data_IF_429388113847
#
_entry.id   IF_429388113847
#
_cell.length_a   1.000
_cell.length_b   1.000
_cell.length_c   1.000
_cell.angle_alpha   90.00
_cell.angle_beta   90.00
_cell.angle_gamma   90.00
#
_symmetry.space_group_name_H-M   'P 1'
#
loop_
_entity.id
_entity.type
_entity.pdbx_description
1 polymer ?
#
# COMPACT_ATOMS: atom_id res chain seq x y z
N UNK A 1 2.13 20.51 14.88
CA UNK A 1 1.92 18.70 15.59
C UNK A 1 2.34 17.71 14.65
N UNK A 2 1.48 17.70 13.84
CA UNK A 2 0.94 16.31 12.68
C UNK A 2 1.81 16.12 11.75
N UNK A 3 2.57 17.61 10.96
CA UNK A 3 3.53 17.25 9.97
C UNK A 3 4.50 16.81 11.03
N UNK A 4 5.16 16.97 12.21
CA UNK A 4 6.24 16.24 12.55
C UNK A 4 5.69 14.94 12.73
N UNK A 5 4.66 14.19 13.09
CA UNK A 5 4.54 12.95 13.44
C UNK A 5 4.32 12.25 12.09
N UNK A 6 4.10 12.94 10.97
CA UNK A 6 4.19 12.34 9.45
C UNK A 6 5.56 12.05 8.84
N UNK A 7 6.22 13.14 9.52
CA UNK A 7 7.56 12.86 8.52
C UNK A 7 8.67 12.11 9.38
N UNK A 8 7.92 11.38 10.84
CA UNK A 8 8.94 10.61 11.80
C UNK A 8 8.58 9.14 11.34
N UNK A 9 7.33 8.59 10.56
CA UNK A 9 7.23 7.30 10.01
C UNK A 9 8.10 6.73 9.65
N UNK A 10 8.95 7.00 8.56
CA UNK A 10 10.35 6.39 7.97
C UNK A 10 11.04 6.19 9.26
N UNK A 11 11.37 7.09 10.15
CA UNK A 11 12.31 6.85 11.10
C UNK A 11 11.83 5.59 12.52
N UNK A 12 10.62 5.35 12.06
CA UNK A 12 10.30 4.56 13.22
C UNK A 12 10.50 3.40 13.06
N UNK A 13 9.47 3.14 11.46
CA UNK A 13 9.86 1.90 10.48
C UNK A 13 11.74 1.54 11.06
N UNK A 14 12.25 2.13 10.78
CA UNK A 14 13.83 1.79 10.55
C UNK A 14 13.92 1.48 11.94
N UNK A 15 14.00 2.18 13.40
CA UNK A 15 14.06 1.41 14.05
C UNK A 15 13.73 0.66 14.40
N UNK A 16 12.36 0.19 14.39
CA UNK A 16 12.04 -0.74 14.69
C UNK A 16 11.12 -1.93 14.06
N UNK A 17 12.02 -2.40 12.85
CA UNK A 17 12.50 -3.33 11.71
C UNK A 17 12.14 -4.67 11.90
N UNK A 18 12.89 -4.98 12.71
CA UNK A 18 12.89 -6.19 13.76
C UNK A 18 11.57 -6.50 14.45
N UNK A 19 10.94 -5.41 15.52
CA UNK A 19 9.90 -5.39 16.13
C UNK A 19 8.76 -5.86 15.02
N UNK A 20 8.40 -5.10 14.29
CA UNK A 20 7.65 -5.13 12.88
C UNK A 20 7.66 -6.59 12.70
N UNK A 21 8.39 -6.98 11.91
CA UNK A 21 9.07 -8.49 11.37
C UNK A 21 8.69 -9.54 12.19
N UNK A 22 8.70 -9.17 13.41
CA UNK A 22 8.21 -10.11 14.67
C UNK A 22 6.77 -10.19 14.85
N UNK A 23 5.81 -9.11 14.86
CA UNK A 23 4.67 -8.49 14.97
C UNK A 23 3.77 -8.81 14.13
N UNK A 24 4.31 -8.82 12.88
CA UNK A 24 3.44 -8.82 11.84
C UNK A 24 2.87 -10.23 11.64
N UNK A 25 1.15 -10.70 11.34
CA UNK A 25 0.87 -11.64 11.68
C UNK A 25 0.99 -12.18 10.25
N UNK A 26 1.33 -13.15 9.93
CA UNK A 26 1.72 -14.19 9.00
C UNK A 26 0.54 -14.75 8.37
N UNK A 27 -0.89 -14.50 9.03
CA UNK A 27 -1.97 -15.05 8.77
C UNK A 27 -2.13 -14.07 7.57
N UNK A 28 -2.88 -14.68 6.53
CA UNK A 28 -2.81 -14.05 5.37
C UNK A 28 -4.82 -13.49 5.22
N UNK A 29 -5.29 -12.78 6.32
CA UNK A 29 -6.32 -12.30 6.61
C UNK A 29 -6.81 -11.23 5.41
N UNK A 30 -6.17 -10.78 4.72
CA UNK A 30 -5.86 -9.98 3.17
C UNK A 30 -6.53 -10.63 2.70
N UNK A 31 -6.54 -12.18 2.46
CA UNK A 31 -6.20 -13.42 1.08
C UNK A 31 -7.69 -13.01 0.38
N UNK A 32 -8.37 -12.81 1.20
CA UNK A 32 -10.11 -12.71 0.29
C UNK A 32 -10.16 -11.67 -0.70
N UNK A 33 -9.61 -10.08 -0.74
CA UNK A 33 -9.05 -8.81 -0.83
C UNK A 33 -8.27 -9.15 -2.22
N UNK A 34 -7.00 -9.95 -1.85
CA UNK A 34 -5.96 -10.35 -3.07
C UNK A 34 -6.42 -10.98 -4.23
N UNK A 35 -7.38 -11.84 -3.78
CA UNK A 35 -8.36 -12.68 -4.43
C UNK A 35 -8.56 -12.05 -5.59
N UNK A 36 -9.57 -10.93 -5.02
CA UNK A 36 -9.93 -10.17 -5.53
C UNK A 36 -9.22 -9.26 -6.61
N UNK A 37 -8.23 -8.96 -5.93
CA UNK A 37 -7.29 -7.72 -6.68
C UNK A 37 -6.26 -8.61 -7.96
N UNK A 38 -6.16 -9.95 -7.83
CA UNK A 38 -5.65 -10.53 -8.98
C UNK A 38 -6.98 -11.11 -9.97
N UNK A 39 -8.38 -11.06 -9.48
CA UNK A 39 -9.40 -11.07 -10.60
C UNK A 39 -9.79 -10.00 -11.68
N UNK A 40 -9.46 -8.93 -10.71
CA UNK A 40 -9.59 -7.28 -11.36
C UNK A 40 -8.42 -7.20 -12.83
N UNK A 41 -7.00 -7.78 -12.14
CA UNK A 41 -5.95 -8.00 -12.65
C UNK A 41 -5.93 -8.86 -14.23
N UNK A 42 -6.96 -10.39 -14.13
CA UNK A 42 -7.17 -11.07 -14.95
C UNK A 42 -6.07 -11.81 -15.54
N UNK A 43 -4.81 -11.88 -15.40
CA UNK A 43 -3.80 -12.01 -15.82
C UNK A 43 -2.66 -12.19 -14.82
N UNK A 44 -1.43 -13.13 -15.09
CA UNK A 44 -0.28 -13.17 -14.15
C UNK A 44 0.24 -11.25 -15.20
N UNK A 45 1.17 -11.15 -14.70
CA UNK A 45 2.21 -10.09 -14.52
C UNK A 45 2.62 -9.56 -13.66
N UNK A 46 2.74 -7.97 -13.49
CA UNK A 46 3.81 -6.89 -12.73
C UNK A 46 3.00 -6.61 -11.52
N UNK A 47 3.38 -6.57 -10.66
CA UNK A 47 3.14 -5.86 -9.35
C UNK A 47 3.50 -5.12 -8.86
N UNK A 48 3.32 -3.49 -8.29
CA UNK A 48 4.06 -2.82 -7.44
C UNK A 48 3.53 -2.94 -5.81
N UNK A 49 4.17 -3.27 -4.74
CA UNK A 49 3.85 -2.67 -3.93
C UNK A 49 4.30 -2.03 -2.79
N UNK A 50 3.74 -0.80 -2.99
CA UNK A 50 4.11 0.69 -2.42
C UNK A 50 4.11 0.68 -0.78
N UNK A 51 5.29 0.87 -0.13
CA UNK A 51 5.17 0.55 1.12
C UNK A 51 5.36 -0.62 1.84
N UNK A 52 5.87 -1.67 0.88
CA UNK A 52 5.72 -3.49 0.82
C UNK A 52 6.88 -3.86 2.32
N UNK A 53 7.41 -2.97 3.07
CA UNK A 53 7.77 -3.66 4.45
C UNK A 53 8.92 -4.40 4.21
N UNK A 54 9.07 -5.84 5.20
CA UNK A 54 9.74 -6.80 4.55
C UNK A 54 9.13 -8.00 3.78
N UNK A 55 8.09 -7.25 2.66
CA UNK A 55 7.36 -8.47 1.51
C UNK A 55 6.55 -9.59 2.46
N UNK A 56 6.22 -9.35 3.42
CA UNK A 56 5.26 -10.48 4.74
C UNK A 56 4.51 -9.70 4.77
N UNK A 57 2.90 -10.77 4.58
CA UNK A 57 3.00 -12.04 3.98
C UNK A 57 2.61 -11.33 2.45
N UNK A 58 2.27 -10.13 2.24
CA UNK A 58 1.28 -9.66 1.04
C UNK A 58 2.25 -9.89 -0.19
N UNK A 59 3.60 -9.51 -0.02
CA UNK A 59 4.65 -10.18 -1.54
C UNK A 59 4.39 -11.49 -1.75
N UNK A 60 4.53 -12.24 -1.11
CA UNK A 60 4.91 -13.79 -0.47
C UNK A 60 3.91 -14.43 -1.16
N UNK A 61 2.66 -13.45 -0.84
CA UNK A 61 1.26 -14.41 -1.18
C UNK A 61 1.54 -14.48 -3.08
N UNK A 62 1.44 -12.82 -3.53
CA UNK A 62 1.42 -12.78 -5.10
C UNK A 62 2.61 -13.27 -5.71
N UNK A 63 3.98 -13.30 -5.32
CA UNK A 63 5.20 -14.14 -5.79
C UNK A 63 4.58 -15.77 -5.83
N UNK A 64 3.83 -16.10 -4.90
CA UNK A 64 3.42 -18.10 -5.07
C UNK A 64 2.45 -17.77 -5.89
N UNK A 65 1.42 -17.13 -6.27
CA UNK A 65 0.44 -16.71 -7.44
C UNK A 65 1.32 -16.81 -8.84
N UNK A 66 3.03 -16.47 -9.07
CA UNK A 66 3.30 -16.24 -10.44
C UNK A 66 3.84 -14.81 -10.94
N UNK A 67 3.43 -14.26 -9.63
CA UNK A 67 3.64 -12.30 -10.43
C UNK A 67 4.89 -11.70 -10.35
N UNK A 68 5.14 -11.09 -10.98
CA UNK A 68 6.47 -10.33 -10.64
C UNK A 68 6.02 -9.24 -10.08
N UNK A 69 7.27 -9.03 -8.89
CA UNK A 69 7.01 -8.35 -7.65
C UNK A 69 7.82 -7.36 -7.66
N UNK A 70 7.53 -5.75 -7.79
CA UNK A 70 8.42 -4.85 -7.36
C UNK A 70 8.20 -4.26 -5.65
N UNK A 71 9.09 -4.39 -4.91
CA UNK A 71 8.77 -3.52 -3.74
C UNK A 71 9.30 -2.42 -3.75
N UNK A 72 8.78 -1.77 -3.31
CA UNK A 72 9.41 0.12 -2.80
C UNK A 72 8.81 0.62 -1.14
N UNK A 73 9.83 0.75 -0.32
CA UNK A 73 9.95 1.12 0.90
C UNK A 73 10.83 2.19 1.57
N UNK A 74 10.74 3.30 2.13
CA UNK A 74 11.27 4.23 2.62
C UNK A 74 12.04 3.29 3.46
N UNK A 75 12.04 2.68 4.55
CA UNK A 75 12.94 1.93 5.17
C UNK A 75 14.07 0.94 4.73
N UNK A 76 15.42 1.13 4.54
CA UNK A 76 16.24 0.12 4.10
C UNK A 76 16.32 -1.19 4.79
N UNK A 77 16.15 -1.05 6.44
CA UNK A 77 16.19 -2.13 6.94
C UNK A 77 15.06 -3.43 6.95
N UNK A 78 13.77 -2.68 6.70
CA UNK A 78 12.46 -3.64 6.33
C UNK A 78 13.27 -4.41 4.81
N UNK A 79 13.65 -3.24 3.68
CA UNK A 79 13.95 -4.07 2.22
C UNK A 79 15.02 -5.28 2.02
N UNK A 80 16.18 -4.72 3.51
CA UNK A 80 17.33 -5.51 3.39
C UNK A 80 16.23 -7.66 3.72
N UNK A 81 15.41 -7.33 4.77
CA UNK A 81 14.72 -8.54 5.05
C UNK A 81 13.79 -9.06 4.03
N UNK A 82 13.52 -7.95 3.07
CA UNK A 82 12.33 -8.81 2.19
C UNK A 82 13.37 -9.07 1.02
N UNK A 83 14.78 -8.54 0.97
CA UNK A 83 15.73 -8.88 -0.11
C UNK A 83 16.24 -10.51 -0.02
N UNK A 84 16.61 -10.21 1.40
CA UNK A 84 16.78 -12.01 2.38
C UNK A 84 15.74 -12.82 1.84
N UNK A 85 14.64 -12.67 1.80
CA UNK A 85 13.53 -13.67 2.10
C UNK A 85 12.79 -13.78 0.69
N UNK A 86 13.17 -13.17 -0.36
CA UNK A 86 13.08 -13.16 -1.87
C UNK A 86 13.88 -12.46 -2.52
N UNK A 87 14.88 -13.03 -3.22
CA UNK A 87 16.26 -12.59 -3.65
C UNK A 87 15.85 -12.30 -5.35
N UNK A 88 14.85 -13.15 -5.35
CA UNK A 88 14.89 -12.87 -7.21
C UNK A 88 13.58 -11.76 -7.09
N UNK A 89 13.25 -10.88 -6.66
CA UNK A 89 12.48 -9.98 -6.62
C UNK A 89 13.28 -8.53 -6.03
N UNK A 90 12.42 -7.53 -7.19
CA UNK A 90 12.83 -5.97 -6.91
C UNK A 90 12.57 -5.32 -5.87
N UNK A 91 13.11 -4.65 -5.02
CA UNK A 91 13.24 -4.01 -3.96
C UNK A 91 14.34 -2.97 -3.75
N UNK A 92 13.14 -2.08 -3.90
CA UNK A 92 13.85 -0.35 -4.22
C UNK A 92 13.43 0.60 -3.01
N UNK A 93 14.30 1.42 -2.15
CA UNK A 93 14.59 2.18 -1.15
C UNK A 93 13.92 3.67 -2.13
N UNK A 94 12.69 3.97 -1.98
CA UNK A 94 12.01 4.94 -2.29
C UNK A 94 10.92 5.51 -1.31
N UNK A 95 10.72 6.74 -1.00
CA UNK A 95 9.75 7.78 -0.75
C UNK A 95 8.26 7.40 -1.95
N UNK A 96 7.45 6.94 -1.10
CA UNK A 96 6.38 6.65 -2.17
C UNK A 96 5.85 8.43 -2.88
N UNK A 97 5.88 9.38 -2.14
CA UNK A 97 5.67 10.30 -2.56
C UNK A 97 6.36 10.68 -4.17
N UNK A 98 7.63 10.33 -4.27
CA UNK A 98 8.46 10.19 -5.50
C UNK A 98 8.91 9.27 -6.91
N UNK A 99 7.82 8.40 -6.45
CA UNK A 99 7.98 6.87 -7.35
C UNK A 99 7.81 7.25 -8.64
N UNK A 100 9.09 7.13 -8.95
CA UNK A 100 9.30 7.36 -10.73
C UNK A 100 9.80 6.01 -11.07
N UNK A 101 9.08 4.98 -12.26
CA UNK A 101 9.39 4.51 -13.15
C UNK A 101 9.02 4.46 -14.92
N UNK A 102 9.88 3.77 -15.48
CA UNK A 102 9.82 4.05 -16.93
C UNK A 102 8.93 3.14 -17.60
N UNK A 103 8.13 2.35 -16.29
CA UNK A 103 7.37 1.22 -16.57
C UNK A 103 5.95 1.23 -15.99
N UNK A 104 4.74 0.80 -16.33
CA UNK A 104 3.73 0.75 -15.76
C UNK A 104 3.49 -0.73 -15.31
N UNK A 105 1.94 -0.99 -14.31
CA UNK A 105 1.86 -2.68 -13.61
C UNK A 105 0.76 -2.40 -13.53
N UNK A 106 0.64 -3.71 -13.60
CA UNK A 106 -0.74 -4.69 -14.04
C UNK A 106 -1.25 -4.48 -12.76
N UNK A 107 -0.69 -4.48 -11.29
CA UNK A 107 -1.41 -3.86 -9.87
C UNK A 107 -0.52 -3.27 -9.27
N UNK A 108 -1.35 -2.15 -8.69
CA UNK A 108 -0.77 -1.50 -7.64
C UNK A 108 -1.33 -1.76 -5.97
N UNK A 109 -0.74 -2.04 -5.08
CA UNK A 109 -1.32 -2.47 -3.61
C UNK A 109 -0.22 -1.36 -2.74
N UNK A 110 -1.65 -0.67 -2.37
CA UNK A 110 -0.57 0.36 -1.00
C UNK A 110 -1.44 -0.42 0.35
N UNK A 111 -1.16 -1.32 0.66
CA UNK A 111 -1.55 -1.58 2.05
C UNK A 111 -0.72 -1.41 3.54
N UNK A 112 -1.35 -0.98 4.41
CA UNK A 112 -1.43 -0.44 5.78
C UNK A 112 -0.22 0.59 5.41
N UNK A 113 0.59 1.10 4.54
CA UNK A 113 1.26 2.03 4.24
C UNK A 113 0.64 3.77 3.68
N UNK A 114 -0.20 3.82 2.98
CA UNK A 114 -0.42 5.09 2.34
C UNK A 114 -1.43 5.82 3.43
N UNK A 115 -2.02 5.51 4.25
CA UNK A 115 -2.43 6.03 5.21
C UNK A 115 -1.68 6.81 6.40
N UNK A 116 0.17 6.55 6.26
CA UNK A 116 0.96 6.86 7.24
C UNK A 116 1.20 8.30 6.45
N UNK A 117 0.68 8.79 5.42
CA UNK A 117 0.77 10.41 4.50
C UNK A 117 -0.14 10.96 5.19
N UNK A 118 0.01 12.40 5.23
CA UNK A 118 -0.76 13.75 5.62
C UNK A 118 -1.73 13.69 4.39
N UNK A 119 -2.95 14.35 4.68
CA UNK A 119 -3.87 14.27 3.48
C UNK A 119 -3.70 14.86 2.26
N UNK A 120 -3.07 16.14 2.71
CA UNK A 120 -1.96 16.49 1.30
C UNK A 120 -1.15 15.55 0.70
N UNK A 121 -0.49 14.79 1.11
CA UNK A 121 0.33 13.60 0.50
C UNK A 121 -0.64 12.75 -0.40
N UNK A 122 -1.82 11.99 0.57
CA UNK A 122 -2.63 11.01 -0.19
C UNK A 122 -3.09 11.67 -1.46
N UNK A 123 -3.64 12.77 -1.49
CA UNK A 123 -4.06 13.51 -2.65
C UNK A 123 -3.39 13.54 -3.89
N UNK A 124 -1.69 14.26 -3.53
CA UNK A 124 -0.52 13.70 -5.10
C UNK A 124 -0.01 12.12 -5.03
N UNK A 125 -0.45 11.14 -4.41
CA UNK A 125 -0.68 10.31 -4.66
C UNK A 125 -1.05 9.93 -5.78
N UNK A 126 -2.33 10.18 -6.17
CA UNK A 126 -3.36 9.80 -6.90
C UNK A 126 -3.03 9.92 -8.77
N UNK A 127 -1.94 11.12 -9.02
CA UNK A 127 -1.60 10.71 -10.31
C UNK A 127 -0.31 10.36 -10.16
N UNK A 128 0.25 9.67 -8.94
CA UNK A 128 1.12 9.19 -9.13
C UNK A 128 1.00 7.45 -9.84
N UNK A 129 -0.25 7.15 -8.77
CA UNK A 129 -0.91 5.84 -9.13
C UNK A 129 -1.44 5.63 -10.80
N UNK A 130 -2.14 6.96 -11.14
CA UNK A 130 -2.40 7.05 -12.88
C UNK A 130 -1.16 6.75 -13.51
N UNK A 131 -0.10 7.23 -13.51
CA UNK A 131 1.31 7.02 -14.47
C UNK A 131 1.82 5.89 -14.22
N UNK A 132 1.88 5.33 -12.72
CA UNK A 132 2.01 4.09 -12.95
C UNK A 132 1.09 3.01 -13.37
N UNK A 133 -0.14 3.02 -14.03
CA UNK A 133 -0.95 2.17 -14.56
C UNK A 133 -1.11 2.46 -16.21
N UNK A 134 -1.69 1.11 -16.51
CA UNK A 134 -1.93 1.15 -17.91
C UNK A 134 -3.59 0.68 -18.08
N UNK A 135 -4.08 0.85 -18.92
CA UNK A 135 -5.30 0.56 -18.90
C UNK A 135 -5.95 -1.25 -18.76
N UNK A 136 -6.55 -0.92 -17.68
CA UNK A 136 -7.16 -2.07 -16.49
C UNK A 136 -6.20 -2.79 -15.73
N UNK A 137 -5.31 -1.99 -15.29
CA UNK A 137 -4.28 -2.69 -14.08
C UNK A 137 -5.35 -2.19 -12.98
N UNK A 138 -5.20 -3.39 -11.85
CA UNK A 138 -5.95 -2.83 -10.62
C UNK A 138 -5.51 -1.90 -9.95
N UNK A 139 -5.69 -0.93 -9.11
CA UNK A 139 -5.20 -0.86 -7.38
C UNK A 139 -5.97 -0.60 -6.50
N UNK A 140 -5.17 -0.97 -5.55
CA UNK A 140 -6.15 -1.68 -3.95
C UNK A 140 -4.88 -0.72 -2.91
N UNK A 141 -5.66 -0.30 -1.95
CA UNK A 141 -4.95 0.68 -0.76
C UNK A 141 -6.27 0.77 -0.20
N UNK A 142 -5.48 0.74 1.98
CA UNK A 142 -6.29 0.87 2.82
C UNK A 142 -6.22 2.25 3.09
N UNK A 143 -7.27 2.54 3.87
CA UNK A 143 -7.49 3.88 4.71
C UNK A 143 -8.46 3.68 6.01
N UNK A 144 -8.15 5.08 6.88
CA UNK A 144 -9.45 5.08 7.57
C UNK A 144 -10.76 4.81 7.21
N UNK A 145 -11.63 4.86 8.11
CA UNK A 145 -13.23 4.71 7.37
C UNK A 145 -13.70 6.11 7.24
N UNK A 146 -12.98 7.45 7.73
CA UNK A 146 -13.56 8.78 7.44
C UNK A 146 -12.34 9.81 7.20
N UNK A 147 -12.95 10.84 6.90
CA UNK A 147 -12.31 12.00 7.18
C UNK A 147 -11.23 12.48 8.43
N UNK A 148 -9.44 12.62 8.92
CA UNK A 148 -9.32 12.79 10.28
C UNK A 148 -7.92 12.68 9.85
N UNK A 149 -7.22 12.65 11.57
CA UNK A 149 -6.03 11.91 11.65
C UNK A 149 -5.98 11.28 13.07
N UNK A 150 -5.57 10.50 13.04
CA UNK A 150 -5.49 9.19 14.39
C UNK A 150 -3.79 8.78 14.41
N UNK A 151 -3.75 9.27 15.74
CA UNK A 151 -2.63 8.70 16.61
C UNK A 151 -2.36 7.02 17.17
N UNK A 152 -1.91 5.89 16.27
CA UNK A 152 -1.70 5.30 17.02
C UNK A 152 -0.28 5.01 18.01
N UNK A 153 0.08 3.86 18.17
CA UNK A 153 1.36 3.42 18.80
C UNK A 153 2.25 2.48 18.13
N UNK A 154 3.32 2.68 18.17
CA UNK A 154 4.26 1.12 17.91
C UNK A 154 5.78 0.95 18.52
N UNK A 155 5.54 0.27 19.77
CA UNK A 155 7.09 0.30 20.42
C UNK A 155 7.25 1.71 20.67
N UNK A 156 6.18 2.01 21.53
CA UNK A 156 5.97 3.26 22.40
C UNK A 156 5.97 4.80 21.76
N UNK A 157 6.05 4.70 20.05
CA UNK A 157 6.19 5.61 19.76
C UNK A 157 5.03 5.85 19.24
N UNK A 158 4.46 7.28 19.13
CA UNK A 158 3.39 8.05 18.61
C UNK A 158 3.31 7.44 16.65
N UNK A 159 2.74 7.01 16.78
CA UNK A 159 2.25 6.16 15.07
C UNK A 159 0.89 6.86 14.31
N UNK A 160 1.19 7.99 13.75
CA UNK A 160 0.73 9.27 12.73
C UNK A 160 -0.37 8.20 11.41
N UNK A 161 -1.25 8.62 11.82
CA UNK A 161 -2.35 8.23 10.59
C UNK A 161 -3.29 9.24 10.17
N UNK A 162 -3.28 9.19 8.44
CA UNK A 162 -4.44 10.01 8.26
C UNK A 162 -5.42 9.64 7.21
N UNK A 163 -6.81 9.93 6.72
CA UNK A 163 -7.14 9.45 5.64
C UNK A 163 -8.91 10.63 5.22
N UNK A 164 -8.69 10.81 4.38
CA UNK A 164 -9.74 11.67 3.63
C UNK A 164 -11.20 11.17 3.69
N UNK A 165 -12.37 12.13 3.27
CA UNK A 165 -13.35 11.16 3.28
C UNK A 165 -12.97 10.13 2.44
N UNK A 166 -14.63 9.44 2.33
CA UNK A 166 -15.07 8.31 1.37
C UNK A 166 -15.13 9.06 -0.07
N UNK A 167 -15.94 10.13 -0.51
CA UNK A 167 -16.32 10.59 -1.40
C UNK A 167 -15.25 11.54 -1.59
N UNK A 168 -14.04 11.95 -1.60
CA UNK A 168 -13.02 12.57 -1.38
C UNK A 168 -12.12 11.84 -2.20
N UNK A 169 -12.12 10.46 -1.72
CA UNK A 169 -11.22 9.16 -2.23
C UNK A 169 -12.13 9.05 -3.54
N UNK A 170 -13.35 8.81 -3.78
CA UNK A 170 -13.76 8.54 -5.29
C UNK A 170 -13.52 9.41 -6.35
N UNK A 171 -14.02 10.68 -5.67
CA UNK A 171 -13.49 12.13 -6.66
C UNK A 171 -12.09 11.93 -7.29
N UNK A 172 -10.54 11.32 -6.16
CA UNK A 172 -8.98 11.67 -6.76
C UNK A 172 -8.92 10.48 -7.79
N UNK A 173 -9.86 9.00 -7.25
CA UNK A 173 -10.17 8.20 -8.37
C UNK A 173 -10.45 8.32 -9.58
N UNK A 174 -12.05 8.96 -9.42
CA UNK A 174 -12.35 9.31 -11.32
C UNK A 174 -11.88 10.07 -11.73
N UNK A 175 -11.15 11.02 -11.16
CA UNK A 175 -10.15 12.21 -11.60
C UNK A 175 -8.89 11.79 -12.45
N UNK A 176 -8.15 10.74 -11.32
CA UNK A 176 -7.19 9.87 -12.25
C UNK A 176 -7.31 8.94 -13.32
N UNK A 177 -8.75 8.77 -13.67
CA UNK A 177 -9.11 7.55 -14.35
C UNK A 177 -9.04 5.89 -13.44
N UNK A 178 -9.63 6.30 -12.87
CA UNK A 178 -10.09 4.63 -11.99
C UNK A 178 -11.65 4.57 -11.66
N UNK A 179 -11.76 3.86 -12.11
CA UNK A 179 -13.32 3.10 -11.48
C UNK A 179 -13.26 2.43 -10.30
N UNK A 180 -13.78 2.90 -9.28
CA UNK A 180 -14.14 1.42 -8.23
C UNK A 180 -14.73 0.35 -7.66
N UNK A 181 -14.06 -0.64 -8.25
CA UNK A 181 -14.58 -2.19 -8.04
C UNK A 181 -15.72 -2.53 -7.11
N UNK A 182 -14.98 -1.91 -5.72
CA UNK A 182 -15.31 -2.69 -4.89
C UNK A 182 -14.68 -1.87 -3.54
N UNK A 183 -15.33 -1.49 -2.12
CA UNK A 183 -15.15 -0.60 -1.23
C UNK A 183 -15.60 -1.43 -0.15
N UNK A 184 -14.98 -1.57 0.96
CA UNK A 184 -15.66 -1.64 2.39
C UNK A 184 -15.16 -1.06 3.03
N UNK A 185 -15.77 -0.46 4.66
CA UNK A 185 -15.63 0.59 5.09
C UNK A 185 -15.47 -0.69 6.58
N UNK A 186 -14.38 -0.93 7.19
CA UNK A 186 -13.83 -1.18 8.73
C UNK A 186 -14.75 -3.42 8.38
N UNK A 187 -13.87 -3.71 7.28
CA UNK A 187 -14.31 -5.01 7.02
C UNK A 187 -14.20 -5.92 8.23
N UNK A 188 -15.16 -6.46 8.85
CA UNK A 188 -14.84 -7.42 9.84
C UNK A 188 -14.38 -8.90 9.71
N UNK A 189 -14.09 -9.45 8.48
CA UNK A 189 -13.44 -10.13 7.90
C UNK A 189 -12.16 -9.62 7.53
N UNK A 190 -11.26 -8.78 7.57
CA UNK A 190 -10.09 -8.39 7.45
C UNK A 190 -10.04 -6.86 8.38
N UNK A 191 -9.90 -7.81 9.89
CA UNK A 191 -9.67 -7.15 11.01
C UNK A 191 -9.91 -5.31 11.21
N UNK A 192 -10.84 -4.93 10.39
CA UNK A 192 -11.41 -3.74 10.49
C UNK A 192 -10.66 -3.01 9.76
N UNK A 193 -10.16 -3.17 8.78
CA UNK A 193 -9.48 -2.67 7.65
C UNK A 193 -10.56 -2.15 6.67
N UNK A 194 -10.36 -0.36 6.28
CA UNK A 194 -11.67 0.28 5.22
C UNK A 194 -10.31 -0.19 4.12
N UNK A 195 -11.14 -0.57 3.12
CA UNK A 195 -10.13 -1.42 1.79
C UNK A 195 -10.68 -0.83 0.07
N UNK A 196 -10.01 -0.27 -0.56
CA UNK A 196 -10.23 -0.24 -1.63
C UNK A 196 -9.87 -0.66 -2.78
N UNK A 197 -10.73 -1.11 -3.71
CA UNK A 197 -10.08 -1.69 -4.87
C UNK A 197 -11.02 -0.89 -6.29
N UNK A 198 -9.99 -0.72 -7.09
CA UNK A 198 -9.93 -0.07 -8.11
C UNK A 198 -9.51 -0.66 -9.53
N UNK A 199 -10.08 -0.17 -10.43
CA UNK A 199 -9.66 -0.95 -12.12
C UNK A 199 -8.80 0.82 -12.68
N UNK A 200 -8.33 0.45 -13.35
CA UNK A 200 -7.97 2.09 -14.49
C UNK A 200 -8.99 1.94 -15.83
N UNK A 201 -9.70 2.66 -16.24
CA UNK A 201 -10.20 3.18 -17.37
C UNK A 201 -9.53 2.70 -18.75
N UNK A 202 -10.22 2.51 -19.78
CA UNK A 202 -9.42 2.61 -21.18
C UNK A 202 -9.31 3.75 -21.56
#
# INVERSE_FOLDING_TARGET
VSDSAAKNILSIYRRHADAYARQRSRTLFEKRWLDKFITVIGRKGSILDIGCGNGQPIADYFIRQGFQLTGVDGSAAMLARARESFPCQRWLEQDMRELTFNETFDGLIAWDSFFHLTQQDQQTMFPIFAQLSHPGSALMFTSGPGNGVAMGQFEGEPLFHASLAPQEYRALLSANGFEVVEMMMEDPQCTGHTIWLAKKRG
#
